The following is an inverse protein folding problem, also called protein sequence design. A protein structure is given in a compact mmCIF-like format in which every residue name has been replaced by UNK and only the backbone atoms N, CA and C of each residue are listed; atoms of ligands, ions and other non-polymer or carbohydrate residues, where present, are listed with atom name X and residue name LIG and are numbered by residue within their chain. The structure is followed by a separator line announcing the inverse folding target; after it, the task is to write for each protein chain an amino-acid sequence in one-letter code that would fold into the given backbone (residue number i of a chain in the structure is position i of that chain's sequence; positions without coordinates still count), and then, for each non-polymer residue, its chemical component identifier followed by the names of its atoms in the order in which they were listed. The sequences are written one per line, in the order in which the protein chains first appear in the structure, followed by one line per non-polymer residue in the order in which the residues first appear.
data_IF_271164938208
#
_entry.id   IF_271164938208
#
_cell.length_a   1.000
_cell.length_b   1.000
_cell.length_c   1.000
_cell.angle_alpha   90.00
_cell.angle_beta   90.00
_cell.angle_gamma   90.00
#
_symmetry.space_group_name_H-M   'P 1'
#
loop_
_entity.id
_entity.type
_entity.pdbx_description
1 polymer ?
#
# COMPACT_ATOMS: atom_id res chain seq x y z
N UNK A 1 -0.52 21.86 5.37
CA UNK A 1 -0.16 20.59 4.90
C UNK A 1 -0.83 19.93 6.56
N UNK A 2 -1.46 18.95 6.59
CA UNK A 2 -1.98 18.54 8.04
C UNK A 2 -1.64 16.97 8.03
N UNK A 3 -0.07 16.98 7.84
CA UNK A 3 0.73 15.73 8.51
C UNK A 3 0.03 14.31 8.52
N UNK A 4 -0.89 13.98 9.98
CA UNK A 4 -1.87 13.18 10.31
C UNK A 4 -2.62 12.70 9.27
N UNK A 5 -3.57 13.78 8.88
CA UNK A 5 -4.55 13.36 8.00
C UNK A 5 -4.33 13.05 6.57
N UNK A 6 -2.96 13.53 6.35
CA UNK A 6 -2.21 13.17 4.58
C UNK A 6 -2.02 11.56 5.22
N UNK A 7 -1.25 11.61 6.16
CA UNK A 7 -0.61 9.93 6.10
C UNK A 7 -2.06 8.98 6.15
N UNK A 8 -3.38 9.17 7.00
CA UNK A 8 -4.59 8.51 6.83
C UNK A 8 -5.07 8.29 5.68
N UNK A 9 -5.27 9.52 4.54
CA UNK A 9 -5.28 9.61 3.28
C UNK A 9 -4.95 8.74 2.54
N UNK A 10 -2.97 8.89 2.87
CA UNK A 10 -2.46 7.42 2.33
C UNK A 10 -2.69 6.20 2.56
N UNK A 11 -3.15 5.71 3.54
CA UNK A 11 -3.47 4.61 4.29
C UNK A 11 -4.67 4.33 3.62
N UNK A 12 -5.56 4.52 3.60
CA UNK A 12 -6.74 4.40 3.16
C UNK A 12 -6.58 4.42 1.51
N UNK A 13 -6.16 5.33 0.44
CA UNK A 13 -6.02 5.47 -0.68
C UNK A 13 -5.44 4.04 -1.41
N UNK A 14 -3.97 3.69 -0.73
CA UNK A 14 -3.45 2.43 -0.49
C UNK A 14 -4.26 0.95 -0.43
N UNK A 15 -5.10 1.20 0.50
CA UNK A 15 -5.74 0.15 1.22
C UNK A 15 -6.87 -0.05 -0.51
N UNK A 16 -7.56 1.20 -0.06
CA UNK A 16 -8.30 0.79 -1.64
C UNK A 16 -7.88 0.39 -2.93
N UNK A 17 -6.66 0.94 -3.33
CA UNK A 17 -6.09 0.75 -4.66
C UNK A 17 -5.78 -1.02 -4.58
N UNK A 18 -5.22 -1.30 -3.40
CA UNK A 18 -5.43 -3.09 -2.96
C UNK A 18 -6.52 -3.49 -3.26
N UNK A 19 -7.84 -3.27 -2.49
CA UNK A 19 -8.94 -3.71 -3.16
C UNK A 19 -9.10 -3.90 -4.34
N UNK A 20 -9.05 -2.71 -4.77
CA UNK A 20 -9.69 -2.80 -6.33
C UNK A 20 -8.85 -3.67 -7.07
N UNK A 21 -7.62 -3.50 -7.22
CA UNK A 21 -6.85 -4.75 -7.67
C UNK A 21 -6.71 -6.54 -7.15
N UNK A 22 -7.39 -6.34 -6.19
CA UNK A 22 -7.61 -7.97 -5.51
C UNK A 22 -9.02 -7.98 -6.21
N UNK A 23 -9.69 -7.72 -6.45
CA UNK A 23 -11.41 -7.48 -7.14
C UNK A 23 -10.59 -7.90 -8.79
N UNK A 24 -9.93 -7.30 -9.38
CA UNK A 24 -9.06 -7.78 -10.60
C UNK A 24 -8.32 -8.54 -10.70
N UNK A 25 -7.75 -8.85 -9.94
CA UNK A 25 -7.16 -10.46 -9.77
C UNK A 25 -7.90 -11.71 -9.94
N UNK A 26 -7.18 -12.35 -10.99
CA UNK A 26 -8.02 -13.55 -11.14
C UNK A 26 -7.62 -14.44 -10.32
N UNK A 27 -9.41 -15.35 -10.20
CA UNK A 27 -9.22 -16.65 -9.29
C UNK A 27 -9.58 -15.82 -7.96
N UNK A 28 -10.48 -14.74 -7.67
CA UNK A 28 -10.58 -14.03 -6.33
C UNK A 28 -10.09 -14.47 -5.00
N UNK A 29 -8.84 -13.61 -5.16
CA UNK A 29 -7.52 -14.43 -3.88
C UNK A 29 -7.81 -14.50 -2.90
N UNK A 30 -9.27 -13.86 -2.35
CA UNK A 30 -9.45 -13.67 -0.89
C UNK A 30 -10.74 -14.36 -0.30
N UNK A 31 -10.01 -15.32 0.73
CA UNK A 31 -11.36 -16.45 0.53
C UNK A 31 -12.73 -16.41 2.15
N UNK A 32 -12.35 -14.83 2.55
CA UNK A 32 -13.10 -14.81 3.65
C UNK A 32 -12.99 -13.27 4.21
N UNK A 33 -14.07 -12.73 4.86
CA UNK A 33 -14.09 -11.45 5.57
C UNK A 33 -12.99 -11.27 6.71
N UNK A 34 -12.63 -11.94 7.12
CA UNK A 34 -11.68 -11.90 7.96
C UNK A 34 -9.71 -11.49 7.52
N UNK A 35 -10.10 -12.49 6.07
CA UNK A 35 -8.64 -12.37 5.17
C UNK A 35 -8.73 -10.62 4.49
N UNK A 36 -9.68 -10.19 4.39
CA UNK A 36 -10.10 -9.13 3.81
C UNK A 36 -9.74 -7.83 4.72
N UNK A 37 -10.19 -7.97 5.77
CA UNK A 37 -9.99 -6.98 6.99
C UNK A 37 -8.69 -6.85 7.38
N UNK A 38 -7.89 -8.11 7.25
CA UNK A 38 -6.36 -8.33 7.84
C UNK A 38 -5.51 -7.44 6.67
N UNK A 39 -6.07 -7.85 4.75
CA UNK A 39 -5.48 -7.39 3.94
C UNK A 39 -5.41 -5.54 3.75
N UNK A 40 -6.77 -5.13 3.84
CA UNK A 40 -6.65 -4.02 3.81
C UNK A 40 -6.20 -3.02 5.15
N UNK A 41 -5.98 -3.94 6.46
CA UNK A 41 -5.61 -3.16 7.39
C UNK A 41 -4.04 -3.38 7.24
N UNK A 42 -3.63 -4.34 6.90
CA UNK A 42 -2.09 -3.96 6.79
C UNK A 42 -1.44 -2.89 5.90
N UNK A 43 -2.22 -3.11 4.58
CA UNK A 43 -1.79 -2.15 3.65
C UNK A 43 -2.31 -0.78 4.53
N UNK A 44 -3.39 -0.41 4.95
CA UNK A 44 -3.07 1.16 5.11
C UNK A 44 -2.50 1.24 6.52
N UNK A 45 -1.71 0.50 7.69
CA UNK A 45 -0.93 0.54 8.73
C UNK A 45 0.20 0.97 7.76
N UNK A 46 1.11 0.10 7.12
CA UNK A 46 2.21 -0.17 6.71
C UNK A 46 2.10 1.54 5.74
N UNK A 47 1.59 1.69 4.97
CA UNK A 47 1.48 2.73 4.09
C UNK A 47 1.41 4.29 4.51
N UNK A 48 0.34 4.38 5.99
CA UNK A 48 0.69 5.48 6.64
C UNK A 48 1.95 5.44 7.57
N UNK A 49 2.57 4.41 7.93
CA UNK A 49 3.93 4.46 8.78
C UNK A 49 5.20 4.81 7.52
N UNK A 50 4.87 4.27 6.28
CA UNK A 50 5.85 4.67 5.42
C UNK A 50 6.12 6.61 5.18
N UNK A 51 4.34 6.88 5.20
CA UNK A 51 4.37 8.27 4.98
C UNK A 51 5.09 9.05 5.97
N UNK A 52 4.58 8.68 7.00
CA UNK A 52 4.88 9.36 8.37
C UNK A 52 6.77 9.10 8.61
N UNK A 53 7.44 8.08 8.05
CA UNK A 53 8.71 8.16 8.14
C UNK A 53 9.24 9.20 6.76
N UNK A 54 8.91 9.60 5.83
CA UNK A 54 9.25 9.94 4.61
C UNK A 54 9.08 11.44 4.70
N UNK A 55 7.50 12.03 5.45
CA UNK A 55 7.68 13.49 5.78
C UNK A 55 8.24 13.69 7.18
N UNK A 56 8.20 13.28 8.00
CA UNK A 56 9.09 13.44 9.34
C UNK A 56 10.23 13.34 9.35
N UNK A 57 11.13 12.86 8.17
CA UNK A 57 12.29 13.51 7.99
C UNK A 57 12.68 14.20 6.85
N UNK A 58 11.64 14.51 6.53
CA UNK A 58 11.46 16.04 5.15
C UNK A 58 12.00 15.46 4.06
N UNK A 59 11.68 14.34 3.45
CA UNK A 59 12.36 13.39 2.30
C UNK A 59 11.89 13.44 1.19
N UNK A 60 12.05 14.60 0.53
CA UNK A 60 11.07 14.86 -0.80
C UNK A 60 11.49 14.39 -1.99
N UNK A 61 12.67 13.51 -2.18
CA UNK A 61 12.91 13.08 -3.54
C UNK A 61 12.22 11.70 -3.80
N UNK A 62 11.19 12.68 -5.21
CA UNK A 62 10.27 11.20 -6.05
C UNK A 62 10.82 10.05 -5.67
N UNK A 63 11.99 9.28 -6.32
CA UNK A 63 12.53 8.20 -6.76
C UNK A 63 12.55 7.53 -4.81
N UNK A 64 12.86 8.02 -3.93
CA UNK A 64 13.26 7.38 -2.72
C UNK A 64 11.57 7.08 -2.15
N UNK A 65 10.85 7.59 -2.37
CA UNK A 65 9.20 7.75 -2.23
C UNK A 65 8.72 6.28 -2.71
N UNK A 66 8.68 6.39 -4.25
CA UNK A 66 8.74 4.88 -4.83
C UNK A 66 9.57 3.64 -4.47
N UNK A 67 10.48 3.51 -4.23
CA UNK A 67 11.23 2.70 -3.39
C UNK A 67 10.81 2.41 -2.12
N UNK A 68 10.53 3.17 -1.36
CA UNK A 68 10.12 2.51 -0.17
C UNK A 68 8.78 2.27 -0.52
N UNK A 69 7.73 3.21 -0.68
CA UNK A 69 6.10 2.29 -1.29
C UNK A 69 6.34 0.49 -2.07
N UNK A 70 7.01 0.89 -2.79
CA UNK A 70 7.51 -0.41 -3.37
C UNK A 70 8.08 -1.25 -2.47
N UNK A 71 8.77 -1.21 -1.84
CA UNK A 71 9.49 -2.53 -1.02
C UNK A 71 8.75 -2.63 -0.06
N UNK A 72 8.21 -1.70 0.73
CA UNK A 72 6.98 -2.22 1.88
C UNK A 72 5.82 -2.88 1.31
N UNK A 73 5.03 -2.96 0.35
CA UNK A 73 4.35 -3.31 -0.17
C UNK A 73 4.47 -4.37 -0.64
N UNK A 74 5.78 -5.05 -1.22
CA UNK A 74 6.22 -6.46 -2.07
C UNK A 74 6.67 -6.84 -0.90
N UNK A 75 7.56 -6.36 0.62
CA UNK A 75 7.87 -7.28 1.55
C UNK A 75 6.18 -7.70 2.22
N UNK A 76 5.24 -6.75 2.67
CA UNK A 76 4.06 -7.84 2.90
C UNK A 76 3.24 -8.17 2.35
N UNK A 77 3.63 -8.49 0.69
CA UNK A 77 2.96 -9.34 0.10
C UNK A 77 3.91 -10.30 0.08
N UNK A 78 5.09 -10.73 0.09
CA UNK A 78 5.46 -11.61 0.38
C UNK A 78 5.55 -12.60 1.46
N UNK A 79 6.00 -11.63 2.62
CA UNK A 79 6.43 -12.32 3.89
C UNK A 79 5.07 -12.36 4.65
N UNK A 80 3.89 -11.21 4.65
CA UNK A 80 3.00 -11.37 5.68
C UNK A 80 1.84 -11.74 5.07
N UNK A 81 1.44 -11.56 3.79
CA UNK A 81 0.53 -11.94 3.49
C UNK A 81 0.21 -13.86 3.59
N UNK A 82 1.03 -14.52 2.73
CA UNK A 82 1.58 -15.53 3.04
C UNK A 82 0.92 -16.71 4.87
N UNK A 83 1.09 -15.49 5.57
CA UNK A 83 1.06 -15.96 7.18
C UNK A 83 -1.29 -15.69 7.32
N UNK A 84 -1.07 -14.64 6.58
CA UNK A 84 -3.05 -14.89 6.66
C UNK A 84 -3.85 -15.99 5.89
N UNK A 85 -4.61 -16.81 6.99
CA UNK A 85 -5.44 -17.41 6.23
C UNK A 85 -6.61 -16.53 5.16
N UNK A 86 -6.70 -17.31 3.88
CA UNK A 86 -7.45 -17.01 2.84
C UNK A 86 -6.96 -15.95 2.09
N UNK A 87 -5.79 -15.50 2.34
CA UNK A 87 -5.45 -14.50 1.18
C UNK A 87 -4.09 -15.47 0.12
N UNK A 88 -4.58 -15.77 -1.12
CA UNK A 88 -4.14 -16.38 -2.13
C UNK A 88 -3.77 -15.32 -3.68
N UNK A 89 -2.83 -14.60 -3.80
CA UNK A 89 -2.85 -13.36 -4.20
C UNK A 89 -1.39 -14.29 -5.29
N UNK A 90 -1.94 -14.42 -6.36
CA UNK A 90 -1.01 -14.64 -7.61
C UNK A 90 0.56 -13.84 -7.71
N UNK A 91 1.65 -14.67 -7.64
CA UNK A 91 2.71 -13.50 -7.11
C UNK A 91 2.84 -12.74 -8.23
N UNK A 92 2.69 -12.62 -9.63
CA UNK A 92 3.00 -11.49 -10.12
C UNK A 92 2.33 -10.04 -9.72
N UNK A 93 0.79 -10.44 -9.68
CA UNK A 93 0.15 -9.42 -9.01
C UNK A 93 0.27 -8.78 -7.55
N UNK A 94 0.99 -9.86 -6.21
CA UNK A 94 1.44 -9.60 -5.20
C UNK A 94 2.82 -8.50 -5.12
N UNK A 95 3.84 -9.19 -6.05
CA UNK A 95 4.79 -8.07 -5.94
C UNK A 95 5.67 -7.52 -7.21
N UNK A 96 4.90 -7.03 -8.30
CA UNK A 96 4.61 -6.09 -8.72
C UNK A 96 3.78 -5.43 -9.20
N UNK A 97 2.61 -5.88 -9.61
CA UNK A 97 1.26 -4.51 -9.88
C UNK A 97 0.44 -4.45 -8.56
N UNK A 98 0.36 -4.79 -7.54
CA UNK A 98 -0.43 -4.26 -6.50
C UNK A 98 0.97 -2.62 -5.91
N UNK A 99 2.23 -3.79 -5.08
CA UNK A 99 3.24 -2.44 -4.94
C UNK A 99 3.61 -1.66 -5.90
N UNK A 100 3.14 -1.49 -7.25
CA UNK A 100 3.74 -0.30 -8.36
C UNK A 100 2.51 0.62 -8.09
N UNK A 101 1.26 -0.24 -8.48
CA UNK A 101 -0.33 0.84 -8.48
C UNK A 101 -0.31 1.46 -7.13
N UNK A 102 0.13 1.17 -6.00
CA UNK A 102 0.40 1.66 -4.74
C UNK A 102 0.77 3.04 -4.43
N UNK A 103 2.57 2.44 -4.86
CA UNK A 103 3.33 3.20 -5.06
C UNK A 103 2.89 4.69 -5.65
N UNK A 104 2.18 4.36 -7.30
CA UNK A 104 2.04 5.27 -8.09
C UNK A 104 0.99 6.65 -7.21
N UNK A 105 -0.11 5.70 -6.86
CA UNK A 105 -1.06 6.57 -5.91
C UNK A 105 -0.66 7.31 -4.83
N UNK A 106 0.19 6.75 -4.00
CA UNK A 106 1.28 7.94 -2.87
C UNK A 106 1.53 8.95 -3.31
N UNK A 107 2.53 8.56 -4.35
CA UNK A 107 3.17 9.93 -4.82
C UNK A 107 2.25 10.74 -5.39
N UNK A 108 1.45 10.62 -6.36
CA UNK A 108 0.33 11.34 -6.34
C UNK A 108 -0.10 12.16 -5.52
N UNK A 109 -0.77 11.93 -4.40
CA UNK A 109 -1.06 12.13 -3.25
C UNK A 109 0.08 12.93 -2.57
N UNK A 110 1.09 12.56 -2.78
CA UNK A 110 2.42 13.91 -2.10
C UNK A 110 2.51 14.80 -2.71
N UNK A 111 2.37 14.66 -4.31
CA UNK A 111 2.47 15.96 -5.44
C UNK A 111 0.66 16.67 -4.90
N UNK A 112 -0.18 16.12 -4.90
CA UNK A 112 -1.51 17.03 -4.84
C UNK A 112 -1.81 17.34 -3.24
N UNK A 113 -0.60 17.20 -2.10
CA UNK A 113 -0.90 17.88 -0.97
C UNK A 113 0.28 19.26 -0.97
N UNK A 114 1.11 19.05 -2.26
CA UNK A 114 2.28 20.12 -2.43
C UNK A 114 3.63 19.59 -1.48
N UNK A 115 3.73 18.72 -0.96
CA UNK A 115 4.75 17.87 -0.39
C UNK A 115 6.19 17.48 -1.20
N UNK A 116 6.05 16.96 -2.29
CA UNK A 116 6.58 16.42 -3.34
C UNK A 116 6.57 17.45 -4.59
#
# INVERSE_FOLDING_TARGET
MHFFFDAIACGLLASLTWMGLVWMSPNHPIESGKAWVQGVGLVAIANIFVWIALVGLNLRWIPLWAICFLLINATIARLIFPLCEGIKIPSIWALVIHPVAIALMSILLGGAVGFL
#
